data_IF_612261398587
#
_entry.id   IF_612261398587
#
_cell.length_a   1.000
_cell.length_b   1.000
_cell.length_c   1.000
_cell.angle_alpha   90.00
_cell.angle_beta   90.00
_cell.angle_gamma   90.00
#
_symmetry.space_group_name_H-M   'P 1'
#
loop_
_entity.id
_entity.type
_entity.pdbx_description
1 polymer ?
#
# COMPACT_ATOMS: atom_id res chain seq x y z
N UNK A 1 -19.76 11.49 15.21
CA UNK A 1 -18.43 11.98 15.67
C UNK A 1 -18.13 11.71 17.20
N UNK A 2 -17.48 10.60 17.12
CA UNK A 2 -16.85 10.11 18.46
C UNK A 2 -16.13 8.70 18.27
N UNK A 3 -15.88 7.88 16.88
CA UNK A 3 -15.20 6.34 16.91
C UNK A 3 -13.85 7.07 16.22
N UNK A 4 -13.06 8.00 15.92
CA UNK A 4 -11.72 8.09 15.00
C UNK A 4 -10.75 8.11 15.98
N UNK A 5 -11.03 8.16 17.62
CA UNK A 5 -9.65 8.44 18.35
C UNK A 5 -8.46 7.11 18.92
N UNK A 6 -9.33 6.07 18.70
CA UNK A 6 -9.01 4.83 18.94
C UNK A 6 -8.05 3.59 17.76
N UNK A 7 -7.65 4.21 16.63
CA UNK A 7 -7.40 3.19 15.79
C UNK A 7 -5.38 4.10 15.36
N UNK A 8 -4.71 3.18 16.06
CA UNK A 8 -3.32 3.15 16.24
C UNK A 8 -2.94 3.19 14.29
N UNK A 9 -2.41 3.95 13.64
CA UNK A 9 -1.85 3.70 12.19
C UNK A 9 -0.93 3.27 11.94
N UNK A 10 -0.24 2.59 13.21
CA UNK A 10 1.19 1.67 12.75
C UNK A 10 1.61 1.33 14.22
N UNK A 11 2.52 0.12 14.34
CA UNK A 11 3.47 -0.42 15.43
C UNK A 11 4.06 0.48 15.47
N UNK A 12 4.99 1.48 14.76
CA UNK A 12 6.17 2.30 15.20
C UNK A 12 5.42 3.56 16.03
N UNK A 13 3.93 3.98 15.56
CA UNK A 13 3.18 4.37 16.75
C UNK A 13 3.00 4.36 18.16
N UNK A 14 2.82 2.99 17.89
CA UNK A 14 2.57 2.48 19.52
C UNK A 14 4.19 2.25 20.37
N UNK A 15 4.78 2.03 19.62
CA UNK A 15 6.19 1.83 20.18
C UNK A 15 6.77 3.41 20.33
N UNK A 16 6.50 4.18 19.64
CA UNK A 16 7.01 5.71 19.94
C UNK A 16 6.20 5.96 21.33
N UNK A 17 4.94 6.04 21.63
CA UNK A 17 4.29 6.14 22.26
C UNK A 17 4.60 5.48 23.86
N UNK A 18 4.73 3.95 23.88
CA UNK A 18 5.19 3.29 25.20
C UNK A 18 6.80 3.70 25.28
N UNK A 19 7.97 3.94 24.31
CA UNK A 19 9.17 4.65 24.52
C UNK A 19 8.71 6.05 25.36
N UNK A 20 7.95 6.38 25.56
CA UNK A 20 7.83 7.19 26.24
C UNK A 20 7.04 7.56 27.55
N UNK A 21 6.56 6.28 27.87
CA UNK A 21 6.17 5.95 29.35
C UNK A 21 7.25 5.39 30.04
N UNK A 22 8.05 4.41 29.46
CA UNK A 22 9.08 3.86 29.74
C UNK A 22 10.20 4.10 30.09
N UNK A 23 11.00 5.30 29.07
CA UNK A 23 12.06 6.11 29.15
C UNK A 23 12.26 7.48 29.24
N UNK A 24 13.09 8.36 30.01
CA UNK A 24 13.62 9.45 30.12
C UNK A 24 13.68 10.01 28.26
N UNK A 25 13.33 10.90 27.78
CA UNK A 25 13.55 11.11 26.56
C UNK A 25 15.11 11.38 26.07
N UNK A 26 15.96 11.57 26.93
CA UNK A 26 17.38 11.26 26.73
C UNK A 26 17.53 9.99 25.91
N UNK A 27 16.91 8.75 26.36
CA UNK A 27 16.98 7.27 25.76
C UNK A 27 16.64 6.87 24.30
N UNK A 28 16.62 7.98 23.20
CA UNK A 28 16.30 7.14 22.16
C UNK A 28 17.07 7.90 21.47
N UNK A 29 18.02 6.69 20.14
CA UNK A 29 19.00 7.39 19.48
C UNK A 29 18.15 8.15 18.23
N UNK A 30 19.09 9.01 17.52
CA UNK A 30 18.36 9.71 16.52
C UNK A 30 18.11 8.34 15.26
N UNK A 31 18.70 7.77 14.75
CA UNK A 31 18.88 6.56 14.09
C UNK A 31 17.35 5.84 14.58
N UNK A 32 17.57 5.69 15.50
CA UNK A 32 16.12 4.52 15.97
C UNK A 32 14.81 5.59 15.93
N UNK A 33 14.96 6.88 16.11
CA UNK A 33 13.58 7.68 16.23
C UNK A 33 13.40 7.76 14.27
N UNK A 34 14.37 8.29 13.57
CA UNK A 34 14.11 8.07 11.90
C UNK A 34 13.61 6.52 11.64
N UNK A 35 14.21 5.58 12.49
CA UNK A 35 13.76 4.41 11.68
C UNK A 35 11.73 4.24 12.01
N UNK A 36 11.78 4.94 13.33
CA UNK A 36 10.23 4.63 13.83
C UNK A 36 9.53 6.03 12.79
N UNK A 37 10.02 6.70 12.67
CA UNK A 37 9.11 8.04 11.67
C UNK A 37 8.98 7.20 10.24
N UNK A 38 9.97 6.55 9.96
CA UNK A 38 10.00 5.72 8.57
C UNK A 38 8.61 4.97 8.42
N UNK A 39 8.67 4.02 9.55
CA UNK A 39 7.59 3.53 9.79
C UNK A 39 6.43 3.94 9.98
N UNK A 40 6.16 5.29 10.84
CA UNK A 40 4.98 5.89 10.57
C UNK A 40 4.89 6.55 9.01
N UNK A 41 5.81 7.00 8.66
CA UNK A 41 5.64 7.28 7.06
C UNK A 41 5.02 6.55 6.39
N UNK A 42 5.74 5.58 6.21
CA UNK A 42 5.26 3.75 5.38
C UNK A 42 4.11 3.57 5.87
N UNK A 43 3.61 3.54 6.61
CA UNK A 43 2.32 2.87 7.18
C UNK A 43 1.09 3.55 7.00
N UNK A 44 1.47 4.55 7.27
CA UNK A 44 0.12 6.13 6.71
C UNK A 44 0.31 6.09 5.48
N UNK A 45 1.10 6.03 5.00
CA UNK A 45 1.63 6.33 3.09
C UNK A 45 1.76 8.33 3.41
N UNK A 46 2.70 8.81 4.16
CA UNK A 46 3.30 9.80 3.90
C UNK A 46 1.73 10.59 4.74
N UNK A 47 1.25 10.10 5.95
CA UNK A 47 0.16 10.85 6.27
C UNK A 47 -0.91 10.96 5.56
N UNK A 48 -1.53 9.99 4.56
CA UNK A 48 -2.69 10.03 3.97
C UNK A 48 -3.69 9.50 4.31
N UNK A 49 -3.37 7.93 4.97
CA UNK A 49 -4.46 7.45 5.71
C UNK A 49 -3.80 6.87 6.76
N UNK A 50 -5.06 6.58 7.71
CA UNK A 50 -4.62 5.85 9.49
C UNK A 50 -4.43 7.09 10.29
N UNK A 51 -4.36 8.05 9.34
CA UNK A 51 -3.82 8.71 10.68
C UNK A 51 -4.84 9.89 11.56
N UNK A 52 -4.51 10.17 12.30
CA UNK A 52 -4.78 11.07 13.59
C UNK A 52 -3.99 11.86 14.57
N UNK A 53 -4.58 12.40 15.42
CA UNK A 53 -4.10 13.44 16.48
C UNK A 53 -2.46 12.74 16.92
N UNK A 54 -2.66 11.89 16.91
CA UNK A 54 -1.87 10.45 18.02
C UNK A 54 -0.38 10.48 16.83
N UNK A 55 -0.75 10.21 15.78
CA UNK A 55 -0.02 9.75 14.80
C UNK A 55 0.96 10.77 14.58
N UNK A 56 0.96 12.18 14.73
CA UNK A 56 0.78 13.53 14.71
C UNK A 56 2.09 13.74 15.60
N UNK A 57 1.34 13.77 16.89
CA UNK A 57 2.02 13.96 18.02
C UNK A 57 3.28 12.69 18.41
N UNK A 58 3.38 12.00 18.01
CA UNK A 58 4.35 10.72 17.72
C UNK A 58 5.33 11.00 16.62
N UNK A 59 5.11 11.44 15.57
CA UNK A 59 6.02 12.19 14.31
C UNK A 59 6.71 13.32 14.96
N UNK A 60 6.12 14.20 16.25
CA UNK A 60 6.06 15.24 16.10
C UNK A 60 7.54 15.16 17.30
N UNK A 61 7.20 14.31 17.85
CA UNK A 61 8.42 13.78 19.57
C UNK A 61 8.85 12.89 18.85
N UNK A 62 9.25 12.73 18.17
CA UNK A 62 10.50 11.77 17.18
C UNK A 62 11.66 13.10 16.29
N UNK A 63 10.35 13.62 15.86
CA UNK A 63 11.14 14.52 15.59
C UNK A 63 11.98 15.55 16.62
N UNK A 64 11.17 16.40 17.85
CA UNK A 64 12.22 16.77 18.44
C UNK A 64 13.26 16.02 19.03
N UNK A 65 13.23 14.44 19.13
CA UNK A 65 14.46 14.00 19.38
C UNK A 65 15.37 13.82 18.46
N UNK A 66 15.13 14.27 17.45
CA UNK A 66 16.50 14.44 16.27
C UNK A 66 16.39 13.65 14.90
N UNK A 67 15.44 12.96 14.89
CA UNK A 67 14.90 12.39 14.03
C UNK A 67 14.95 13.54 12.54
N UNK A 68 15.62 13.27 10.96
CA UNK A 68 15.62 14.20 10.27
C UNK A 68 14.81 13.60 9.30
N UNK A 69 13.70 14.04 8.52
CA UNK A 69 12.58 14.09 7.32
C UNK A 69 13.50 13.89 6.46
N UNK A 70 14.75 14.04 6.05
CA UNK A 70 15.18 14.46 4.87
C UNK A 70 15.83 12.20 4.93
N UNK A 71 16.70 12.20 5.80
CA UNK A 71 16.97 10.91 6.46
C UNK A 71 16.19 10.12 5.80
N UNK A 72 14.88 9.97 7.28
CA UNK A 72 13.68 9.02 6.49
C UNK A 72 13.03 9.25 5.19
N UNK A 73 13.45 10.20 4.69
CA UNK A 73 13.03 9.75 3.26
C UNK A 73 14.46 9.47 1.95
N UNK A 74 15.45 9.78 2.31
CA UNK A 74 16.40 8.57 1.60
C UNK A 74 15.92 6.88 2.30
N UNK A 75 15.71 6.66 3.36
CA UNK A 75 15.50 5.29 3.78
C UNK A 75 14.03 4.50 3.07
N UNK A 76 13.44 5.22 2.69
CA UNK A 76 12.31 5.32 1.79
C UNK A 76 12.16 5.37 0.36
N UNK A 77 13.39 5.97 -0.03
CA UNK A 77 13.83 5.79 -1.79
C UNK A 77 13.72 4.61 -2.47
N UNK A 78 13.19 4.63 -3.10
CA UNK A 78 13.21 3.09 -4.68
C UNK A 78 14.44 3.39 -5.42
N UNK A 79 14.84 2.26 -6.04
CA UNK A 79 16.04 2.21 -6.83
C UNK A 79 14.99 2.59 -8.12
N UNK A 80 16.18 2.73 -9.33
CA UNK A 80 15.96 3.71 -10.25
C UNK A 80 15.47 2.53 -11.14
N UNK A 81 15.47 1.09 -11.38
CA UNK A 81 15.01 -0.41 -12.11
C UNK A 81 13.73 0.34 -11.71
N UNK A 82 13.32 -0.30 -10.36
CA UNK A 82 11.80 -0.37 -9.35
C UNK A 82 10.96 0.48 -9.89
N UNK A 83 11.55 2.13 -9.79
CA UNK A 83 10.78 2.72 -10.64
C UNK A 83 10.30 3.02 -12.14
N UNK A 84 11.36 2.76 -12.75
CA UNK A 84 11.08 2.72 -13.94
C UNK A 84 9.85 1.48 -14.82
N UNK A 85 10.32 0.27 -13.48
CA UNK A 85 9.12 -0.61 -13.25
C UNK A 85 7.85 -0.06 -13.06
N UNK A 86 7.84 0.15 -12.15
CA UNK A 86 6.52 0.63 -11.47
C UNK A 86 5.92 1.67 -12.81
N UNK A 87 6.67 2.73 -13.47
CA UNK A 87 5.59 3.68 -14.46
C UNK A 87 5.47 2.76 -15.44
N UNK A 88 6.07 1.31 -15.64
CA UNK A 88 5.66 0.84 -16.88
C UNK A 88 4.05 0.05 -16.39
N UNK A 89 4.10 -0.31 -15.73
CA UNK A 89 2.96 -0.84 -15.24
C UNK A 89 1.99 0.03 -14.92
N UNK A 90 2.25 1.54 -14.66
CA UNK A 90 1.13 2.31 -14.68
C UNK A 90 0.51 2.70 -15.88
N UNK A 91 1.39 2.89 -16.86
CA UNK A 91 1.31 3.00 -18.41
C UNK A 91 0.31 2.01 -18.86
N UNK A 92 0.33 0.85 -18.02
CA UNK A 92 -0.73 0.17 -18.75
C UNK A 92 -2.17 0.09 -18.26
N UNK A 93 -2.48 1.04 -17.09
CA UNK A 93 -3.46 1.23 -16.61
C UNK A 93 -4.86 1.31 -16.98
N UNK A 94 -6.03 0.61 -17.01
CA UNK A 94 -6.87 1.55 -18.23
C UNK A 94 -8.04 1.51 -16.66
N UNK A 95 -9.01 2.25 -16.56
CA UNK A 95 -9.56 2.61 -15.57
C UNK A 95 -11.03 1.93 -16.20
N UNK A 96 -11.48 1.58 -15.01
CA UNK A 96 -13.16 0.63 -15.93
C UNK A 96 -13.65 1.21 -14.21
N UNK A 97 -15.49 1.13 -14.13
CA UNK A 97 -15.95 1.40 -13.02
C UNK A 97 -14.97 1.64 -11.55
N UNK A 98 -14.42 2.77 -11.97
CA UNK A 98 -12.95 3.40 -10.65
C UNK A 98 -12.30 2.66 -10.43
N UNK A 99 -11.93 1.28 -11.06
CA UNK A 99 -10.83 0.65 -10.47
C UNK A 99 -10.39 0.88 -12.39
N UNK A 100 -8.84 1.11 -11.32
CA UNK A 100 -7.33 0.81 -12.56
C UNK A 100 -7.30 -0.50 -12.23
N UNK A 101 -7.07 -0.97 -13.74
CA UNK A 101 -6.81 -2.27 -13.80
C UNK A 101 -5.54 -2.09 -14.69
N UNK A 102 -4.14 -2.44 -14.03
CA UNK A 102 -3.24 -2.61 -14.97
C UNK A 102 -2.44 -4.12 -15.21
N UNK A 103 -2.28 -4.19 -16.55
CA UNK A 103 -1.61 -5.41 -16.98
C UNK A 103 -0.26 -5.43 -18.24
N UNK A 104 1.20 -5.30 -17.31
CA UNK A 104 2.61 -5.15 -18.24
C UNK A 104 2.39 -6.15 -19.01
N UNK A 105 3.27 -6.27 -19.88
CA UNK A 105 4.04 -7.91 -20.53
C UNK A 105 5.06 -8.10 -19.85
N UNK A 106 5.69 -7.25 -19.05
CA UNK A 106 7.10 -7.90 -18.60
C UNK A 106 6.80 -8.69 -17.13
N UNK A 107 7.97 -9.51 -16.92
CA UNK A 107 7.81 -10.00 -15.81
C UNK A 107 7.67 -8.87 -14.12
N UNK A 108 7.26 -8.67 -13.60
CA UNK A 108 7.39 -7.85 -11.72
C UNK A 108 7.59 -8.84 -10.97
N UNK A 109 8.10 -7.96 -9.68
CA UNK A 109 8.27 -8.87 -8.43
C UNK A 109 6.71 -8.34 -8.00
N UNK A 110 6.44 -9.46 -7.21
CA UNK A 110 5.55 -9.03 -6.12
C UNK A 110 5.34 -7.64 -5.59
N UNK A 111 6.40 -7.05 -5.21
CA UNK A 111 6.75 -6.13 -4.61
C UNK A 111 6.10 -4.95 -5.48
N UNK A 112 6.66 -4.58 -6.73
CA UNK A 112 6.73 -3.74 -7.45
C UNK A 112 5.35 -3.63 -8.08
N UNK A 113 5.09 -4.62 -8.01
CA UNK A 113 3.13 -4.44 -8.61
C UNK A 113 2.51 -4.04 -7.20
N UNK A 114 2.80 -4.46 -6.43
CA UNK A 114 1.94 -3.74 -5.16
C UNK A 114 1.77 -2.22 -4.86
N UNK A 115 3.10 -1.92 -4.66
CA UNK A 115 3.79 -0.32 -4.97
C UNK A 115 3.20 0.32 -6.11
N UNK A 116 2.91 0.09 -7.48
CA UNK A 116 2.43 0.37 -9.10
C UNK A 116 0.80 0.53 -8.38
N UNK A 117 0.58 -0.69 -8.12
CA UNK A 117 -1.16 -0.79 -7.69
C UNK A 117 -1.31 0.76 -6.65
N UNK A 118 -0.76 0.97 -5.30
CA UNK A 118 -0.79 2.24 -4.24
C UNK A 118 -0.39 3.17 -5.27
N UNK A 119 0.39 3.74 -6.33
CA UNK A 119 0.66 4.88 -6.95
C UNK A 119 -0.51 5.11 -7.69
N UNK A 120 -1.51 4.13 -8.27
CA UNK A 120 -2.82 4.37 -9.39
C UNK A 120 -3.32 5.17 -8.42
N UNK A 121 -3.56 4.61 -6.89
CA UNK A 121 -4.80 5.47 -6.12
C UNK A 121 -4.62 6.86 -5.91
N UNK A 122 -3.41 7.54 -6.53
CA UNK A 122 -3.22 8.78 -6.38
C UNK A 122 -3.71 9.52 -7.53
N UNK A 123 -4.22 8.67 -8.96
CA UNK A 123 -5.09 9.13 -10.06
C UNK A 123 -6.60 9.70 -9.66
N UNK A 124 -6.77 10.49 -9.83
CA UNK A 124 -8.11 11.65 -9.81
C UNK A 124 -8.97 10.32 -10.30
N UNK A 125 -10.05 10.36 -9.80
CA UNK A 125 -11.35 9.25 -9.94
C UNK A 125 -11.24 7.89 -9.61
N UNK A 126 -9.94 7.53 -9.49
CA UNK A 126 -9.19 5.75 -8.75
C UNK A 126 -9.55 5.84 -7.41
N UNK A 127 -10.93 5.02 -7.06
CA UNK A 127 -10.98 4.34 -5.74
C UNK A 127 -10.47 2.65 -5.30
N UNK A 128 -10.27 2.28 -6.37
CA UNK A 128 -9.45 0.78 -6.64
C UNK A 128 -7.93 0.41 -7.35
N UNK A 129 -7.58 0.33 -7.40
CA UNK A 129 -6.50 -0.09 -8.21
C UNK A 129 -6.29 -1.88 -8.14
N UNK A 130 -6.17 -2.82 -9.28
CA UNK A 130 -5.67 -4.15 -9.50
C UNK A 130 -4.76 -4.37 -10.46
N UNK A 131 -2.97 -4.38 -10.55
CA UNK A 131 -1.90 -4.72 -11.09
C UNK A 131 -2.33 -6.67 -10.91
N UNK A 132 -1.96 -7.09 -12.36
CA UNK A 132 -2.57 -8.46 -13.28
C UNK A 132 -0.51 -8.60 -13.84
N UNK A 133 -0.27 -9.14 -13.12
CA UNK A 133 1.32 -9.99 -13.50
C UNK A 133 2.28 -11.50 -13.32
N UNK A 134 2.79 -11.15 -14.07
CA UNK A 134 3.89 -12.75 -14.16
C UNK A 134 4.70 -12.00 -12.98
N UNK A 135 4.81 -13.57 -12.28
CA UNK A 135 6.40 -13.45 -11.66
C UNK A 135 7.13 -14.23 -12.39
N UNK A 136 8.42 -13.89 -11.55
CA UNK A 136 10.28 -14.39 -12.31
C UNK A 136 10.18 -16.22 -12.21
N UNK A 137 9.00 -16.73 -11.38
CA UNK A 137 8.72 -17.90 -11.39
C UNK A 137 7.65 -18.92 -12.53
N UNK A 138 6.75 -17.78 -13.14
CA UNK A 138 6.11 -17.87 -14.10
C UNK A 138 4.71 -17.97 -13.90
N UNK A 139 4.42 -17.37 -12.79
CA UNK A 139 3.04 -17.76 -12.21
C UNK A 139 2.37 -15.99 -12.25
N UNK A 140 0.92 -16.44 -12.44
CA UNK A 140 0.11 -15.05 -12.47
C UNK A 140 0.00 -14.81 -11.50
N UNK A 141 -0.28 -13.48 -10.66
CA UNK A 141 -0.66 -13.24 -10.08
C UNK A 141 -1.53 -11.34 -9.85
N UNK A 142 -2.37 -11.32 -8.95
CA UNK A 142 -3.25 -9.72 -9.39
C UNK A 142 -2.72 -9.43 -7.58
N UNK A 143 -2.56 -7.60 -7.90
CA UNK A 143 -1.99 -7.19 -6.77
C UNK A 143 -3.31 -6.24 -6.13
N UNK A 144 -3.95 -5.81 -5.50
CA UNK A 144 -5.31 -4.81 -5.20
C UNK A 144 -4.90 -4.20 -4.30
N UNK A 145 -5.45 -2.50 -4.32
CA UNK A 145 -5.32 -1.80 -3.46
C UNK A 145 -6.70 -0.86 -3.30
N UNK A 146 -7.16 -0.34 -2.25
CA UNK A 146 -8.29 0.51 -2.14
C UNK A 146 -7.97 1.66 -1.33
N UNK A 147 -8.25 3.06 -1.74
CA UNK A 147 -8.23 3.84 -0.50
C UNK A 147 -9.44 3.76 0.53
N UNK A 148 -10.09 2.66 0.38
CA UNK A 148 -11.51 2.38 1.54
C UNK A 148 -12.65 2.09 1.01
N UNK A 149 -13.13 3.09 -0.45
CA UNK A 149 -14.64 3.03 -0.52
C UNK A 149 -14.86 1.71 -1.04
N UNK A 150 -13.58 0.97 -2.05
CA UNK A 150 -14.18 -0.17 -2.66
C UNK A 150 -13.88 -1.44 -1.58
N UNK A 151 -14.39 -2.51 -1.70
CA UNK A 151 -13.84 -3.52 -0.80
C UNK A 151 -12.82 -4.61 -1.84
N UNK A 152 -11.56 -4.55 -1.93
CA UNK A 152 -10.64 -5.40 -2.45
C UNK A 152 -10.81 -6.79 -2.00
N UNK A 153 -10.84 -7.42 -1.31
CA UNK A 153 -10.75 -8.19 -0.36
C UNK A 153 -12.15 -8.82 -1.07
N UNK A 154 -13.04 -8.24 -1.21
CA UNK A 154 -14.65 -9.09 -2.25
C UNK A 154 -13.98 -9.75 -3.48
N UNK A 155 -13.58 -8.63 -3.91
CA UNK A 155 -12.95 -8.87 -5.54
C UNK A 155 -11.92 -10.07 -5.51
N UNK A 156 -11.03 -10.24 -4.60
CA UNK A 156 -9.96 -10.80 -4.66
C UNK A 156 -10.51 -12.42 -4.52
N UNK A 157 -11.18 -12.43 -3.34
CA UNK A 157 -11.98 -13.93 -2.93
C UNK A 157 -12.82 -14.75 -3.85
N UNK A 158 -13.32 -13.80 -5.09
CA UNK A 158 -14.18 -14.43 -6.19
C UNK A 158 -12.89 -15.13 -7.11
N UNK A 159 -11.66 -14.53 -6.98
CA UNK A 159 -10.40 -14.95 -7.43
C UNK A 159 -9.82 -16.10 -6.91
N UNK A 160 -10.03 -16.59 -6.03
CA UNK A 160 -9.56 -17.66 -5.06
C UNK A 160 -8.32 -16.76 -4.27
N UNK A 161 -8.40 -15.58 -3.95
CA UNK A 161 -7.74 -15.14 -3.44
C UNK A 161 -7.85 -14.44 -1.82
N UNK A 162 -7.31 -13.28 -1.01
CA UNK A 162 -7.77 -12.82 0.06
C UNK A 162 -6.76 -12.15 0.55
N UNK A 163 -7.18 -11.05 1.45
CA UNK A 163 -6.49 -9.74 2.33
C UNK A 163 -7.37 -9.26 3.12
N UNK A 164 -7.49 -7.68 2.70
CA UNK A 164 -8.34 -6.88 3.55
C UNK A 164 -9.01 -6.11 2.89
N UNK A 165 -10.13 -5.56 3.44
CA UNK A 165 -10.53 -4.51 2.40
C UNK A 165 -9.66 -3.16 1.71
N UNK A 166 -8.56 -2.77 2.27
CA UNK A 166 -7.99 -1.96 1.51
C UNK A 166 -6.64 -2.43 0.92
N UNK A 167 -6.28 -3.61 0.69
CA UNK A 167 -5.16 -4.61 0.29
C UNK A 167 -5.23 -6.40 0.86
N UNK A 168 -5.09 -6.39 -0.89
CA UNK A 168 -5.69 -8.04 -0.75
C UNK A 168 -4.70 -8.55 -2.20
N UNK A 169 -4.89 -9.87 -2.56
CA UNK A 169 -4.19 -10.51 -3.35
C UNK A 169 -4.81 -11.61 -4.19
N UNK A 170 -4.74 -12.11 -5.13
CA UNK A 170 -4.75 -13.60 -5.99
C UNK A 170 -3.33 -14.04 -6.59
N UNK A 171 -3.74 -14.92 -7.06
CA UNK A 171 -3.06 -16.26 -7.49
C UNK A 171 -3.19 -16.75 -8.29
N UNK A 172 -2.95 -16.96 -9.83
CA UNK A 172 -3.96 -17.99 -10.52
C UNK A 172 -3.06 -18.91 -10.88
N UNK A 173 -3.20 -19.97 -10.93
CA UNK A 173 -2.31 -21.40 -11.17
C UNK A 173 -2.99 -22.35 -12.53
N UNK A 174 -2.35 -21.89 -13.70
CA UNK A 174 -2.04 -22.84 -15.14
C UNK A 174 -3.15 -21.73 -15.93
N UNK A 175 -2.99 -19.76 -15.69
CA UNK A 175 -3.57 -19.17 -16.07
C UNK A 175 -2.61 -17.82 -16.28
N UNK A 176 -2.70 -17.68 -17.99
CA UNK A 176 -2.08 -16.54 -18.34
C UNK A 176 -2.68 -15.24 -17.92
N UNK A 177 -1.61 -14.15 -18.44
CA UNK A 177 -2.24 -12.39 -17.77
C UNK A 177 -3.23 -12.21 -18.27
N UNK A 178 -3.33 -12.68 -19.51
CA UNK A 178 -4.84 -12.20 -20.34
C UNK A 178 -5.80 -12.71 -19.73
N UNK A 179 -5.80 -14.15 -19.74
CA UNK A 179 -7.09 -14.78 -18.85
C UNK A 179 -7.39 -14.36 -17.64
N UNK A 180 -5.96 -14.06 -16.71
CA UNK A 180 -6.37 -13.33 -15.38
C UNK A 180 -7.22 -12.36 -15.32
N UNK A 181 -6.95 -11.25 -16.46
CA UNK A 181 -7.43 -9.88 -16.34
C UNK A 181 -8.67 -10.33 -17.13
N UNK A 182 -9.27 -10.92 -17.89
CA UNK A 182 -10.62 -11.11 -18.21
C UNK A 182 -11.25 -11.67 -16.73
N UNK A 183 -10.53 -12.62 -16.30
CA UNK A 183 -11.67 -12.68 -14.91
C UNK A 183 -11.56 -12.14 -13.81
N UNK A 184 -10.59 -10.87 -13.69
CA UNK A 184 -10.46 -9.71 -12.47
C UNK A 184 -11.85 -8.69 -13.49
N UNK A 185 -11.82 -8.68 -14.63
CA UNK A 185 -12.76 -7.65 -14.68
C UNK A 185 -14.04 -8.33 -14.42
N UNK A 186 -14.62 -9.64 -14.88
CA UNK A 186 -16.12 -10.30 -14.30
C UNK A 186 -16.35 -10.34 -12.80
N UNK A 187 -14.83 -10.58 -12.39
CA UNK A 187 -15.10 -10.21 -10.57
C UNK A 187 -15.45 -8.53 -10.29
N UNK A 188 -14.86 -7.91 -10.80
CA UNK A 188 -15.63 -6.26 -10.71
C UNK A 188 -16.98 -6.24 -11.16
N UNK A 189 -17.28 -6.64 -12.13
CA UNK A 189 -18.69 -6.45 -12.68
C UNK A 189 -19.61 -7.19 -11.47
N UNK A 190 -19.22 -8.58 -11.02
CA UNK A 190 -20.30 -8.90 -10.27
C UNK A 190 -19.98 -8.51 -8.59
N UNK A 191 -19.16 -7.93 -8.24
CA UNK A 191 -19.07 -7.07 -7.18
C UNK A 191 -19.76 -5.62 -7.56
N UNK A 192 -19.79 -5.42 -8.81
CA UNK A 192 -20.97 -3.90 -8.78
C UNK A 192 -22.26 -4.10 -9.11
N UNK A 193 -22.76 -5.44 -9.36
CA UNK A 193 -23.89 -6.08 -9.55
C UNK A 193 -24.81 -6.29 -8.23
N UNK A 194 -23.55 -6.35 -6.94
CA UNK A 194 -24.47 -6.55 -5.68
C UNK A 194 -24.85 -5.46 -5.02
#
# INVERSE_FOLDING_TARGET
MQESSRSLSSTCELVTELLQELREPAGILRCEAEALLAGIVLDTKSFTIRTGERTFDAAARLRRTGADTAEVKKLLQTDMEDAIAKYKIMQSAQLYRKVAVAAPQEVQTRVVAAQAADELLNISGVEASIVVARDGKGRTFASARSIGELNVQLIMERLGGGGNRSAAAAQFDDCDVKEAVKRVYAAIDEYFAE
#
